data_IF_643199329336
#
_entry.id   IF_643199329336
#
_cell.length_a   1.000
_cell.length_b   1.000
_cell.length_c   1.000
_cell.angle_alpha   90.00
_cell.angle_beta   90.00
_cell.angle_gamma   90.00
#
_symmetry.space_group_name_H-M   'P 1'
#
loop_
_entity.id
_entity.type
_entity.pdbx_description
1 polymer ?
#
# COMPACT_ATOMS: atom_id res chain seq x y z
N UNK A 1 -38.22 53.25 -12.37
CA UNK A 1 -39.92 53.20 -13.34
C UNK A 1 -39.35 54.06 -14.84
N UNK A 2 -40.58 53.46 -15.76
CA UNK A 2 -40.97 52.66 -16.33
C UNK A 2 -40.19 52.30 -17.80
N UNK A 3 -40.09 51.09 -18.70
CA UNK A 3 -41.30 50.98 -19.66
C UNK A 3 -40.85 49.47 -20.13
N UNK A 4 -42.07 48.63 -20.84
CA UNK A 4 -42.46 47.64 -21.14
C UNK A 4 -42.49 47.76 -22.23
N UNK A 5 -41.86 46.48 -23.03
CA UNK A 5 -43.12 46.01 -24.30
C UNK A 5 -41.89 45.10 -24.95
N UNK A 6 -42.19 44.13 -25.42
CA UNK A 6 -43.26 42.62 -25.47
C UNK A 6 -42.88 41.58 -26.69
N UNK A 7 -43.60 40.15 -26.78
CA UNK A 7 -44.09 39.26 -27.35
C UNK A 7 -42.65 38.76 -27.68
N UNK A 8 -42.73 37.14 -28.37
CA UNK A 8 -41.76 36.34 -29.08
C UNK A 8 -42.20 35.04 -28.45
N UNK A 9 -43.08 34.36 -28.86
CA UNK A 9 -43.13 32.89 -28.76
C UNK A 9 -42.17 32.20 -29.44
N UNK A 10 -41.57 30.81 -29.24
CA UNK A 10 -41.08 30.05 -29.39
C UNK A 10 -40.42 28.23 -28.64
N UNK A 11 -41.58 28.02 -28.52
CA UNK A 11 -41.46 26.46 -28.11
C UNK A 11 -40.56 25.62 -28.65
N UNK A 12 -39.36 25.16 -28.45
CA UNK A 12 -39.22 24.14 -28.83
C UNK A 12 -38.13 23.08 -27.86
N UNK A 13 -38.74 22.14 -27.57
CA UNK A 13 -38.60 21.17 -26.85
C UNK A 13 -38.12 20.08 -27.98
N UNK A 14 -36.70 19.75 -27.46
CA UNK A 14 -35.58 18.53 -28.73
C UNK A 14 -35.65 17.95 -27.29
N UNK A 15 -36.77 16.59 -27.60
CA UNK A 15 -37.10 15.23 -27.14
C UNK A 15 -35.30 15.14 -28.33
N UNK A 16 -34.59 14.24 -27.39
CA UNK A 16 -33.22 13.68 -28.01
C UNK A 16 -33.96 12.70 -27.47
N UNK A 17 -33.78 11.27 -28.97
CA UNK A 17 -33.94 10.12 -28.95
C UNK A 17 -33.39 9.01 -27.37
N UNK A 18 -34.46 7.98 -26.77
CA UNK A 18 -33.51 7.21 -26.14
C UNK A 18 -33.45 6.52 -26.78
N UNK A 19 -31.85 6.16 -26.78
CA UNK A 19 -31.20 5.08 -27.46
C UNK A 19 -30.29 3.96 -26.16
N UNK A 20 -31.30 2.59 -26.33
CA UNK A 20 -31.25 1.68 -25.50
C UNK A 20 -29.85 0.83 -25.77
N UNK A 21 -28.67 1.56 -25.75
CA UNK A 21 -27.16 0.96 -25.76
C UNK A 21 -27.03 -0.52 -25.03
N UNK A 22 -27.47 -1.49 -25.68
CA UNK A 22 -26.91 -2.55 -25.01
C UNK A 22 -25.65 -3.02 -25.36
N UNK A 23 -24.71 -2.53 -24.79
CA UNK A 23 -23.00 -3.32 -24.82
C UNK A 23 -22.80 -4.88 -24.35
N UNK A 24 -23.20 -5.95 -25.46
CA UNK A 24 -23.38 -7.01 -24.47
C UNK A 24 -21.94 -7.79 -24.76
N UNK A 25 -21.08 -7.18 -24.82
CA UNK A 25 -19.83 -7.81 -24.75
C UNK A 25 -18.31 -7.12 -24.26
N UNK A 26 -18.60 -6.23 -23.27
CA UNK A 26 -17.42 -5.09 -22.68
C UNK A 26 -17.42 -5.45 -21.19
N UNK A 27 -16.45 -6.36 -21.01
CA UNK A 27 -15.56 -7.27 -19.61
C UNK A 27 -15.14 -5.90 -18.94
N UNK A 28 -14.54 -4.95 -20.09
CA UNK A 28 -13.60 -3.54 -18.65
C UNK A 28 -13.98 -2.39 -19.61
N UNK A 29 -14.86 -1.45 -18.56
CA UNK A 29 -14.89 -0.07 -18.97
C UNK A 29 -13.56 0.59 -18.10
N UNK A 30 -12.96 1.14 -18.95
CA UNK A 30 -11.93 2.49 -18.56
C UNK A 30 -13.01 3.94 -18.96
N UNK A 31 -12.64 5.03 -17.76
CA UNK A 31 -13.41 6.05 -18.43
C UNK A 31 -12.28 7.12 -18.28
N UNK A 32 -11.07 7.46 -19.11
CA UNK A 32 -9.73 8.02 -18.98
C UNK A 32 -10.22 9.57 -20.59
N UNK A 33 -9.84 10.24 -20.08
CA UNK A 33 -9.02 10.81 -21.09
C UNK A 33 -7.83 10.79 -21.83
N UNK A 34 -7.88 10.20 -22.85
CA UNK A 34 -6.81 10.18 -24.06
C UNK A 34 -6.38 8.84 -24.60
N UNK A 35 -7.50 9.34 -25.90
CA UNK A 35 -7.34 8.09 -27.52
C UNK A 35 -7.55 6.84 -27.11
N UNK A 36 -8.61 6.25 -26.65
CA UNK A 36 -9.45 5.00 -27.17
C UNK A 36 -10.28 4.58 -25.92
N UNK A 37 -10.83 5.45 -25.51
CA UNK A 37 -11.60 4.72 -23.81
C UNK A 37 -13.04 5.87 -24.56
N UNK A 38 -14.18 4.81 -23.56
CA UNK A 38 -15.27 5.23 -23.58
C UNK A 38 -15.78 6.44 -21.85
N UNK A 39 -15.41 7.65 -22.70
CA UNK A 39 -16.08 8.22 -21.21
C UNK A 39 -17.80 8.61 -21.10
N UNK A 40 -18.17 7.62 -20.26
CA UNK A 40 -19.17 7.57 -19.65
C UNK A 40 -19.41 8.82 -18.57
N UNK A 41 -20.26 9.52 -18.88
CA UNK A 41 -20.42 10.63 -18.18
C UNK A 41 -21.25 10.31 -16.70
N UNK A 42 -20.88 10.65 -15.60
CA UNK A 42 -21.36 9.64 -14.51
C UNK A 42 -23.48 9.96 -14.58
N UNK A 43 -23.73 10.94 -14.47
CA UNK A 43 -25.16 11.36 -14.78
C UNK A 43 -26.09 10.31 -15.77
N UNK A 44 -25.26 9.22 -16.96
CA UNK A 44 -25.55 8.52 -17.93
C UNK A 44 -25.45 6.46 -17.15
N UNK A 45 -24.74 6.43 -16.41
CA UNK A 45 -24.32 5.30 -15.54
C UNK A 45 -25.53 4.43 -15.30
N UNK A 46 -26.37 5.11 -14.80
CA UNK A 46 -27.50 4.26 -14.19
C UNK A 46 -28.26 3.92 -15.26
N UNK A 47 -28.21 4.48 -16.44
CA UNK A 47 -29.10 4.12 -17.69
C UNK A 47 -28.63 2.55 -18.49
N UNK A 48 -27.11 2.33 -17.91
CA UNK A 48 -26.39 1.24 -18.96
C UNK A 48 -27.05 0.08 -18.43
N UNK A 49 -26.24 -1.31 -19.06
CA UNK A 49 -26.82 -2.40 -18.53
C UNK A 49 -25.74 -3.55 -19.11
N UNK A 50 -24.74 -3.68 -17.96
CA UNK A 50 -23.81 -4.42 -18.64
C UNK A 50 -23.40 -5.94 -17.55
N UNK A 51 -24.43 -6.73 -17.82
CA UNK A 51 -24.51 -7.75 -17.66
C UNK A 51 -22.94 -8.97 -16.67
N UNK A 52 -22.31 -8.59 -17.83
CA UNK A 52 -20.98 -9.39 -17.65
C UNK A 52 -19.78 -8.13 -17.45
N UNK A 53 -19.86 -7.05 -16.23
CA UNK A 53 -19.08 -6.27 -16.13
C UNK A 53 -18.55 -6.75 -14.65
N UNK A 54 -17.16 -6.98 -14.84
CA UNK A 54 -16.05 -7.67 -13.82
C UNK A 54 -15.38 -6.47 -13.02
N UNK A 55 -15.02 -5.21 -13.80
CA UNK A 55 -13.97 -4.49 -13.74
C UNK A 55 -14.59 -2.81 -14.17
N UNK A 56 -14.85 -2.15 -12.90
CA UNK A 56 -14.95 -0.93 -13.28
C UNK A 56 -13.92 0.23 -12.53
N UNK A 57 -13.38 0.96 -13.60
CA UNK A 57 -12.68 2.28 -13.61
C UNK A 57 -13.10 3.02 -13.47
N UNK A 58 -13.22 4.26 -12.57
CA UNK A 58 -13.88 5.41 -12.28
C UNK A 58 -12.29 6.61 -12.39
N UNK A 59 -12.20 7.21 -13.34
CA UNK A 59 -10.49 8.43 -13.33
C UNK A 59 -10.95 9.28 -13.85
N UNK A 60 -10.94 10.29 -12.98
CA UNK A 60 -11.03 11.93 -12.89
C UNK A 60 -12.75 12.50 -12.72
N UNK A 61 -13.18 12.17 -11.79
CA UNK A 61 -14.49 12.49 -11.80
C UNK A 61 -14.25 14.16 -11.45
N UNK A 62 -14.18 14.70 -12.25
CA UNK A 62 -14.38 16.09 -12.18
C UNK A 62 -15.74 17.02 -11.55
N UNK A 63 -15.37 17.40 -10.18
CA UNK A 63 -16.79 17.68 -9.37
C UNK A 63 -16.79 19.26 -10.16
N UNK A 64 -16.42 19.87 -11.03
CA UNK A 64 -16.62 21.22 -12.19
C UNK A 64 -18.27 20.74 -12.12
N UNK A 65 -19.03 20.34 -12.27
CA UNK A 65 -20.29 20.49 -12.70
C UNK A 65 -21.40 18.64 -12.56
N UNK A 66 -20.72 17.82 -11.39
CA UNK A 66 -21.59 16.63 -11.52
C UNK A 66 -21.30 16.26 -10.49
N UNK A 67 -22.47 16.80 -9.51
CA UNK A 67 -23.08 16.16 -7.89
C UNK A 67 -22.15 16.19 -7.09
N UNK A 68 -22.11 15.80 -5.60
CA UNK A 68 -20.88 15.28 -4.63
C UNK A 68 -20.95 13.74 -5.10
N UNK A 69 -19.87 13.27 -4.09
CA UNK A 69 -19.60 12.04 -4.58
C UNK A 69 -20.51 10.97 -4.21
N UNK A 70 -21.51 11.21 -3.50
CA UNK A 70 -22.87 10.54 -3.59
C UNK A 70 -23.76 9.95 -4.37
N UNK A 71 -23.23 11.09 -5.49
CA UNK A 71 -24.11 11.22 -6.76
C UNK A 71 -23.79 9.89 -7.80
N UNK A 72 -22.02 9.83 -7.29
CA UNK A 72 -21.11 9.36 -8.57
C UNK A 72 -21.91 7.62 -7.79
N UNK A 73 -21.59 7.77 -6.48
CA UNK A 73 -22.03 6.45 -5.79
C UNK A 73 -23.46 5.54 -6.07
N UNK A 74 -23.94 6.69 -6.24
CA UNK A 74 -25.81 6.25 -6.11
C UNK A 74 -25.72 5.64 -7.75
N UNK A 75 -24.97 6.46 -8.71
CA UNK A 75 -24.85 5.63 -10.02
C UNK A 75 -24.56 4.76 -10.25
N UNK A 76 -23.24 4.37 -9.54
CA UNK A 76 -22.64 3.06 -9.45
C UNK A 76 -23.34 1.97 -8.71
N UNK A 77 -24.13 2.27 -7.86
CA UNK A 77 -25.55 1.41 -7.22
C UNK A 77 -26.31 1.11 -8.17
N UNK A 78 -26.60 1.82 -8.85
CA UNK A 78 -27.67 1.45 -9.90
C UNK A 78 -27.76 0.45 -10.88
N UNK A 79 -26.09 1.14 -11.56
CA UNK A 79 -25.59 0.26 -12.23
C UNK A 79 -25.16 -0.82 -11.96
N UNK A 80 -24.48 -1.74 -10.98
CA UNK A 80 -24.77 -2.58 -10.78
C UNK A 80 -25.76 -3.37 -10.29
N UNK A 81 -26.78 -2.90 -9.98
CA UNK A 81 -28.20 -3.61 -9.35
C UNK A 81 -29.08 -3.60 -10.69
N UNK A 82 -29.00 -2.85 -11.30
CA UNK A 82 -29.69 -3.07 -13.31
C UNK A 82 -28.80 -3.97 -13.76
N UNK A 83 -27.87 -4.20 -13.96
CA UNK A 83 -27.02 -5.34 -14.85
C UNK A 83 -26.64 -6.49 -14.18
N UNK A 84 -26.93 -6.70 -12.57
CA UNK A 84 -27.00 -7.54 -11.59
C UNK A 84 -25.49 -8.59 -12.38
N UNK A 85 -24.40 -7.60 -12.53
CA UNK A 85 -22.90 -8.10 -12.46
C UNK A 85 -22.31 -8.45 -11.59
N UNK A 86 -21.56 -9.27 -11.41
CA UNK A 86 -20.49 -10.06 -10.09
C UNK A 86 -19.24 -9.16 -10.41
N UNK A 87 -19.11 -7.67 -9.94
CA UNK A 87 -18.10 -6.28 -10.04
C UNK A 87 -16.79 -7.18 -9.35
N UNK A 88 -15.59 -7.81 -9.99
CA UNK A 88 -14.39 -8.20 -8.76
C UNK A 88 -13.38 -7.32 -9.10
N UNK A 89 -13.34 -6.37 -8.88
CA UNK A 89 -12.19 -5.13 -9.07
C UNK A 89 -12.89 -4.21 -9.42
N UNK A 90 -13.16 -2.77 -8.63
CA UNK A 90 -12.82 -1.35 -8.62
C UNK A 90 -12.10 -0.57 -8.06
N UNK A 91 -11.89 0.50 -9.54
CA UNK A 91 -10.73 1.43 -9.45
C UNK A 91 -11.22 2.89 -9.07
N UNK A 92 -10.92 3.69 -8.51
CA UNK A 92 -11.34 4.86 -8.08
C UNK A 92 -10.02 5.71 -8.15
N UNK A 93 -9.85 6.73 -9.27
CA UNK A 93 -8.49 7.11 -9.40
C UNK A 93 -9.26 8.58 -9.45
N UNK A 94 -9.14 9.38 -8.18
CA UNK A 94 -9.49 10.99 -7.74
C UNK A 94 -8.65 11.15 -7.17
N UNK A 95 -7.70 12.39 -7.44
CA UNK A 95 -6.91 13.29 -6.97
C UNK A 95 -7.58 14.51 -5.96
N UNK A 96 -8.94 14.67 -6.21
CA UNK A 96 -10.03 15.62 -5.37
C UNK A 96 -10.71 15.31 -4.69
N UNK A 97 -10.63 13.76 -4.65
CA UNK A 97 -12.34 13.43 -3.98
C UNK A 97 -12.00 13.64 -2.39
N UNK A 98 -12.98 14.25 -1.65
CA UNK A 98 -12.99 14.92 -0.69
C UNK A 98 -13.01 13.38 0.35
N UNK A 99 -12.61 13.79 1.75
CA UNK A 99 -12.88 12.91 2.70
C UNK A 99 -14.25 12.02 2.72
N UNK A 100 -14.78 11.88 1.75
CA UNK A 100 -16.50 10.75 1.75
C UNK A 100 -16.53 9.42 1.31
N UNK A 101 -15.59 8.37 1.94
CA UNK A 101 -15.69 7.40 1.46
C UNK A 101 -16.43 6.39 1.86
N UNK A 102 -17.54 7.30 2.53
CA UNK A 102 -18.45 7.35 3.37
C UNK A 102 -19.89 6.88 2.54
N UNK A 103 -19.74 8.13 1.21
CA UNK A 103 -20.53 7.72 -0.08
C UNK A 103 -20.24 6.08 -0.67
N UNK A 104 -19.13 5.30 -0.58
CA UNK A 104 -18.77 4.42 -1.42
C UNK A 104 -19.30 3.34 -0.54
N UNK A 105 -19.85 3.50 0.97
CA UNK A 105 -20.43 2.43 1.56
C UNK A 105 -21.41 1.66 0.80
N UNK A 106 -22.59 2.17 0.43
CA UNK A 106 -23.48 1.66 -1.20
C UNK A 106 -22.72 1.02 -1.51
N UNK A 107 -21.96 1.27 -2.78
CA UNK A 107 -20.94 0.50 -3.58
C UNK A 107 -20.36 -0.85 -2.89
N UNK A 108 -20.10 -0.77 -1.60
CA UNK A 108 -19.28 -2.40 -1.53
C UNK A 108 -19.93 -3.01 -1.12
N UNK A 109 -21.05 -2.66 0.22
CA UNK A 109 -22.35 -3.67 0.43
C UNK A 109 -22.93 -4.42 -1.14
N UNK A 110 -23.14 -3.30 -2.02
CA UNK A 110 -23.71 -3.96 -3.42
C UNK A 110 -22.79 -4.79 -3.76
N UNK A 111 -21.52 -4.67 -3.84
CA UNK A 111 -20.54 -5.94 -4.41
C UNK A 111 -19.08 -6.36 -3.42
N UNK A 112 -20.12 -7.69 -2.80
CA UNK A 112 -19.56 -8.37 -1.65
C UNK A 112 -18.32 -9.10 -2.44
N UNK A 113 -18.63 -9.62 -3.72
CA UNK A 113 -17.44 -10.36 -4.53
C UNK A 113 -16.13 -9.71 -4.91
N UNK A 114 -15.88 -8.68 -4.60
CA UNK A 114 -15.14 -7.63 -4.64
C UNK A 114 -13.74 -8.11 -4.37
N UNK A 115 -12.62 -8.09 -4.83
CA UNK A 115 -11.46 -9.22 -4.96
C UNK A 115 -10.47 -8.21 -4.98
N UNK A 116 -10.53 -6.89 -5.52
CA UNK A 116 -9.70 -6.07 -5.39
C UNK A 116 -10.35 -4.54 -5.56
N UNK A 117 -9.40 -3.52 -4.58
CA UNK A 117 -10.42 -2.33 -4.28
C UNK A 117 -9.32 -1.27 -4.32
N UNK A 118 -9.13 -0.10 -5.28
CA UNK A 118 -7.92 0.68 -5.51
C UNK A 118 -9.27 1.72 -5.12
N UNK A 119 -8.33 3.14 -4.13
CA UNK A 119 -9.24 3.40 -3.74
C UNK A 119 -8.13 5.00 -3.23
N UNK A 120 -8.81 6.66 -2.92
CA UNK A 120 -8.38 7.68 -2.67
C UNK A 120 -8.15 7.61 -1.29
N UNK A 121 -7.67 8.09 -0.48
CA UNK A 121 -7.68 8.72 0.41
C UNK A 121 -8.58 8.38 1.77
N UNK A 122 -8.63 6.94 2.28
CA UNK A 122 -9.60 6.14 2.85
C UNK A 122 -9.23 6.87 4.24
N UNK A 123 -10.70 7.28 4.41
CA UNK A 123 -10.61 7.80 6.27
C UNK A 123 -10.58 6.72 7.05
N UNK A 124 -10.04 6.68 8.73
CA UNK A 124 -10.13 5.65 9.54
C UNK A 124 -11.02 5.21 9.46
N UNK A 125 -12.56 5.53 9.68
CA UNK A 125 -13.47 5.06 9.80
C UNK A 125 -13.72 3.69 8.75
N UNK A 126 -13.55 4.24 7.57
CA UNK A 126 -13.84 3.52 6.13
C UNK A 126 -12.95 2.66 6.30
N UNK A 127 -11.56 2.52 6.73
CA UNK A 127 -10.53 1.61 7.13
C UNK A 127 -11.44 0.29 8.05
N UNK A 128 -11.91 0.93 9.18
CA UNK A 128 -12.25 0.22 10.44
C UNK A 128 -13.71 -0.70 9.91
N UNK A 129 -14.73 -0.03 9.22
CA UNK A 129 -15.79 -0.97 8.10
C UNK A 129 -15.08 -2.08 7.47
N UNK A 130 -14.25 -1.95 6.49
CA UNK A 130 -13.57 -3.15 5.77
C UNK A 130 -12.96 -3.96 7.25
N UNK A 131 -12.46 -3.97 8.52
CA UNK A 131 -12.18 -4.68 9.14
C UNK A 131 -13.47 -5.96 9.30
N UNK A 132 -12.45 -7.37 9.67
CA UNK A 132 -13.41 -8.33 10.06
C UNK A 132 -13.25 -8.26 11.07
N UNK A 133 -14.43 -8.33 11.98
CA UNK A 133 -15.23 -8.36 13.12
C UNK A 133 -15.50 -9.87 13.10
N UNK A 134 -15.34 -10.80 14.83
CA UNK A 134 -15.48 -12.16 15.31
C UNK A 134 -16.94 -11.99 15.38
N UNK A 135 -17.83 -11.05 15.41
CA UNK A 135 -19.52 -11.20 15.57
C UNK A 135 -19.98 -10.38 14.22
N UNK A 136 -19.52 -9.94 13.54
CA UNK A 136 -20.40 -9.96 12.53
C UNK A 136 -19.94 -10.88 11.26
N UNK A 137 -21.59 -10.73 11.11
CA UNK A 137 -22.28 -12.14 10.30
C UNK A 137 -21.96 -12.02 8.80
N UNK A 138 -22.24 -10.69 8.39
CA UNK A 138 -21.90 -10.48 6.87
C UNK A 138 -20.57 -9.09 6.79
N UNK A 139 -19.56 -9.87 6.51
CA UNK A 139 -18.63 -8.44 6.63
C UNK A 139 -18.31 -7.72 5.64
N UNK A 140 -17.77 -6.29 4.79
CA UNK A 140 -17.63 -5.33 4.19
C UNK A 140 -16.86 -6.20 3.00
N UNK A 141 -16.75 -6.80 2.26
CA UNK A 141 -15.88 -7.07 0.91
C UNK A 141 -15.37 -8.41 1.61
N UNK A 142 -16.01 -9.71 1.89
CA UNK A 142 -15.23 -10.40 2.36
C UNK A 142 -14.58 -11.66 1.47
N UNK A 143 -14.14 -11.08 0.64
CA UNK A 143 -13.25 -12.12 -0.61
C UNK A 143 -12.42 -10.46 -1.01
N UNK A 144 -11.57 -9.77 -0.60
CA UNK A 144 -10.85 -8.50 -0.43
C UNK A 144 -9.72 -8.87 -0.23
N UNK A 145 -9.31 -9.32 -1.80
CA UNK A 145 -7.56 -9.83 -1.24
C UNK A 145 -6.42 -9.00 -1.66
N UNK A 146 -6.51 -7.87 -2.54
CA UNK A 146 -5.94 -6.55 -2.75
C UNK A 146 -6.67 -4.98 -2.62
N UNK A 147 -6.01 -4.82 -1.74
CA UNK A 147 -6.01 -3.15 -1.53
C UNK A 147 -5.06 -2.28 -2.13
N UNK A 148 -5.40 -1.58 -2.93
CA UNK A 148 -4.39 -0.31 -3.12
C UNK A 148 -5.02 1.21 -2.93
N UNK A 149 -4.39 1.85 -1.94
CA UNK A 149 -4.73 2.97 -1.44
C UNK A 149 -3.81 4.21 -2.30
N UNK A 150 -4.42 4.79 -2.44
CA UNK A 150 -3.63 6.84 -3.19
C UNK A 150 -3.87 7.25 -2.31
N UNK A 151 -2.11 7.64 -1.74
CA UNK A 151 -2.02 9.06 -0.66
C UNK A 151 -1.88 10.31 -1.56
N UNK A 152 -2.04 11.43 -1.32
CA UNK A 152 -1.67 12.95 -1.77
C UNK A 152 -0.01 12.71 -1.14
N UNK A 153 0.97 12.45 -2.12
CA UNK A 153 2.24 13.28 -1.49
C UNK A 153 2.06 14.71 -1.56
N UNK A 154 2.23 15.16 -0.67
CA UNK A 154 2.47 16.73 -0.66
C UNK A 154 1.11 17.75 -0.16
N UNK A 155 1.43 18.02 0.95
CA UNK A 155 2.44 19.16 2.08
C UNK A 155 2.85 18.65 3.28
N UNK A 156 3.61 19.66 3.74
CA UNK A 156 4.53 18.67 4.93
C UNK A 156 3.75 19.50 6.46
N UNK A 157 2.53 20.15 6.03
CA UNK A 157 1.62 20.40 6.87
C UNK A 157 0.10 19.76 6.89
N UNK A 158 -0.43 19.13 5.89
CA UNK A 158 -1.38 18.19 6.22
C UNK A 158 -1.44 16.92 7.03
N UNK A 159 -2.45 17.02 7.78
CA UNK A 159 -3.08 15.76 8.74
C UNK A 159 -3.57 14.51 8.03
N UNK A 160 -3.06 15.12 6.58
CA UNK A 160 -4.22 13.61 5.56
C UNK A 160 -3.72 12.45 5.66
N UNK A 161 -2.92 11.58 6.08
CA UNK A 161 -1.99 10.54 6.55
C UNK A 161 -3.10 9.29 6.60
N UNK A 162 -3.06 8.59 5.34
CA UNK A 162 -3.32 7.14 5.85
C UNK A 162 -3.33 6.76 7.43
N UNK A 163 -4.22 6.74 7.98
CA UNK A 163 -4.15 6.03 9.33
C UNK A 163 -4.13 4.56 9.21
N UNK A 164 -2.67 4.92 10.20
CA UNK A 164 -1.87 3.28 10.25
C UNK A 164 -2.46 2.62 11.00
N UNK A 165 -2.54 2.95 12.33
CA UNK A 165 -3.83 2.03 13.37
C UNK A 165 -4.89 1.80 13.25
N UNK A 166 -5.74 2.58 11.87
CA UNK A 166 -7.01 1.61 11.25
C UNK A 166 -6.50 0.85 10.22
N UNK A 167 -5.39 0.85 9.05
CA UNK A 167 -4.99 0.18 8.02
C UNK A 167 -4.19 -1.50 8.64
N UNK A 168 -3.64 -1.21 9.63
CA UNK A 168 -3.01 -2.18 10.43
C UNK A 168 -4.16 -3.15 11.37
N UNK A 169 -4.78 -2.57 11.69
CA UNK A 169 -6.19 -3.06 12.60
C UNK A 169 -6.92 -3.89 11.23
N UNK A 170 -7.28 -3.37 10.24
CA UNK A 170 -7.85 -4.69 9.25
C UNK A 170 -6.81 -5.37 8.18
N UNK A 171 -5.21 -4.96 8.24
CA UNK A 171 -4.84 -6.04 8.27
C UNK A 171 -4.97 -7.19 8.77
N UNK A 172 -4.36 -6.75 10.18
CA UNK A 172 -4.31 -8.31 11.50
C UNK A 172 -5.76 -8.84 11.03
N UNK A 173 -7.35 -8.23 10.95
CA UNK A 173 -8.18 -8.93 11.07
C UNK A 173 -8.61 -9.80 10.15
N UNK A 174 -7.80 -9.40 8.78
CA UNK A 174 -7.89 -10.32 7.71
C UNK A 174 -6.78 -11.81 7.56
N UNK A 175 -5.86 -11.20 8.11
CA UNK A 175 -4.89 -12.81 8.54
C UNK A 175 -5.39 -13.26 9.60
N UNK A 176 -6.11 -13.03 10.96
CA UNK A 176 -6.14 -13.59 12.32
C UNK A 176 -7.46 -14.06 12.30
N UNK A 177 -8.15 -13.67 11.28
CA UNK A 177 -9.97 -13.88 11.60
C UNK A 177 -10.23 -15.63 11.03
N UNK A 178 -9.34 -15.84 10.02
CA UNK A 178 -9.70 -17.33 9.51
C UNK A 178 -9.31 -18.29 9.92
N UNK A 179 -8.56 -18.39 11.22
CA UNK A 179 -8.25 -19.89 11.99
C UNK A 179 -9.28 -20.05 13.25
N UNK A 180 -10.49 -19.05 13.26
CA UNK A 180 -11.26 -18.99 14.42
C UNK A 180 -12.65 -19.21 14.11
N UNK A 181 -12.92 -19.81 12.66
CA UNK A 181 -14.72 -19.79 11.99
C UNK A 181 -14.26 -21.31 11.79
N UNK A 182 -15.22 -21.87 12.57
CA UNK A 182 -15.84 -23.20 12.57
C UNK A 182 -16.60 -23.67 11.35
N UNK A 183 -16.96 -24.88 10.69
CA UNK A 183 -16.66 -25.33 9.72
C UNK A 183 -18.17 -24.91 8.88
N UNK A 184 -18.74 -23.94 9.57
CA UNK A 184 -20.34 -23.84 8.69
C UNK A 184 -20.18 -21.75 8.23
N UNK A 185 -19.02 -21.51 8.19
CA UNK A 185 -18.89 -20.05 8.67
C UNK A 185 -18.07 -19.93 6.91
N UNK A 186 -18.93 -18.84 6.37
CA UNK A 186 -18.83 -18.55 4.68
C UNK A 186 -16.74 -17.90 5.03
N UNK A 187 -16.29 -18.42 3.95
CA UNK A 187 -14.98 -18.63 3.66
C UNK A 187 -14.71 -17.06 2.91
N UNK A 188 -14.02 -16.24 3.82
CA UNK A 188 -13.71 -15.16 3.90
C UNK A 188 -12.26 -14.88 2.98
N UNK A 189 -11.66 -14.43 2.60
CA UNK A 189 -10.44 -14.31 2.05
C UNK A 189 -9.40 -13.84 2.98
N UNK A 190 -7.76 -13.94 3.19
CA UNK A 190 -6.81 -13.33 3.35
C UNK A 190 -6.62 -12.32 2.93
N UNK A 191 -6.48 -10.67 3.04
CA UNK A 191 -5.62 -9.69 3.16
C UNK A 191 -4.70 -10.28 1.92
N UNK A 192 -4.38 -10.27 1.24
CA UNK A 192 -2.95 -10.82 -0.02
C UNK A 192 -1.77 -9.70 0.22
N UNK A 193 -2.53 -8.62 -0.36
CA UNK A 193 -1.31 -7.07 -0.80
C UNK A 193 -2.40 -5.58 -0.28
N UNK A 194 -1.51 -4.91 0.24
CA UNK A 194 -1.88 -3.47 0.06
C UNK A 194 -0.74 -3.09 -0.40
N UNK A 195 -1.35 -1.97 -0.91
CA UNK A 195 -0.39 -1.02 -1.68
C UNK A 195 -0.66 0.52 -1.23
N UNK A 196 0.21 1.17 -0.93
CA UNK A 196 0.35 2.60 -0.80
C UNK A 196 1.23 3.00 -1.71
N UNK A 197 0.42 3.96 -2.54
CA UNK A 197 0.96 5.03 -3.81
C UNK A 197 0.94 6.33 -3.03
N UNK A 198 2.15 6.67 -3.50
CA UNK A 198 1.91 8.59 -3.48
C UNK A 198 2.37 8.68 -1.88
N UNK A 199 3.09 7.89 -1.02
CA UNK A 199 3.14 8.41 0.47
C UNK A 199 4.69 9.07 1.02
N UNK A 200 4.53 9.97 2.22
CA UNK A 200 5.83 10.25 1.91
C UNK A 200 6.72 9.03 3.56
N UNK A 201 7.36 8.34 2.81
CA UNK A 201 7.71 7.22 3.08
C UNK A 201 8.07 7.43 4.75
N UNK A 202 9.10 8.73 5.38
CA UNK A 202 9.48 8.71 6.48
C UNK A 202 8.12 8.55 7.69
N UNK A 203 7.11 9.27 7.55
CA UNK A 203 5.81 9.61 8.22
C UNK A 203 5.40 8.35 8.49
N UNK A 204 5.44 7.46 7.52
CA UNK A 204 4.67 5.83 7.16
C UNK A 204 5.48 5.06 8.05
N UNK A 205 7.18 5.00 8.10
CA UNK A 205 7.88 3.92 8.03
C UNK A 205 8.14 4.79 10.07
N UNK A 206 7.57 6.04 10.36
CA UNK A 206 7.83 6.38 11.88
C UNK A 206 6.23 5.64 12.45
N UNK A 207 5.33 6.14 11.43
CA UNK A 207 3.86 5.76 12.03
C UNK A 207 3.64 3.71 12.86
N UNK A 208 3.94 3.43 11.36
CA UNK A 208 4.24 1.95 11.31
C UNK A 208 4.97 1.29 12.24
N UNK A 209 6.54 2.03 12.63
CA UNK A 209 6.99 1.59 13.70
C UNK A 209 6.38 1.72 15.09
N UNK A 210 6.08 2.82 15.68
CA UNK A 210 5.25 3.29 16.44
C UNK A 210 4.17 2.35 16.74
N UNK A 211 3.22 1.98 16.02
CA UNK A 211 2.53 1.26 15.91
C UNK A 211 2.91 -0.37 16.22
N UNK A 212 3.94 -0.67 16.03
CA UNK A 212 4.36 -2.30 16.07
C UNK A 212 5.21 -2.41 17.65
N UNK A 213 5.41 -1.15 18.00
CA UNK A 213 6.53 -1.06 19.39
C UNK A 213 4.93 -1.11 20.36
N UNK A 214 3.86 -0.35 20.30
CA UNK A 214 3.13 -0.38 20.85
C UNK A 214 2.07 -1.65 21.17
N UNK A 215 1.81 -2.54 19.95
CA UNK A 215 0.77 -3.52 19.83
C UNK A 215 1.75 -4.76 19.42
N UNK A 216 3.03 -5.16 18.55
CA UNK A 216 3.04 -6.72 18.53
C UNK A 216 4.04 -6.61 19.87
N UNK A 217 5.04 -6.02 20.27
CA UNK A 217 5.94 -6.08 21.74
C UNK A 217 5.66 -5.12 22.66
N UNK A 218 4.53 -5.41 23.23
CA UNK A 218 3.34 -4.50 24.56
C UNK A 218 4.76 -4.99 25.69
N UNK A 219 5.67 -6.17 26.12
CA UNK A 219 6.19 -6.39 26.89
C UNK A 219 7.80 -5.28 27.03
N UNK A 220 8.12 -5.18 25.43
CA UNK A 220 9.53 -4.42 25.59
C UNK A 220 9.11 -2.84 25.40
N UNK A 221 7.71 -2.66 24.93
CA UNK A 221 7.58 -1.29 25.29
C UNK A 221 7.33 -0.90 26.87
N UNK A 222 6.50 -1.50 27.67
CA UNK A 222 6.47 -1.38 29.08
C UNK A 222 7.59 -1.07 29.70
N UNK A 223 8.30 -2.41 29.34
CA UNK A 223 10.00 -2.23 29.86
C UNK A 223 10.82 -1.00 30.23
N UNK A 224 10.07 -0.41 29.17
CA UNK A 224 11.05 0.61 29.00
C UNK A 224 12.05 0.42 28.13
N UNK A 225 12.80 -0.07 27.70
CA UNK A 225 13.79 -0.80 26.09
C UNK A 225 13.06 0.56 24.80
N UNK A 226 12.07 0.36 24.81
CA UNK A 226 11.53 1.40 24.07
C UNK A 226 10.49 2.53 24.30
N UNK A 227 10.79 3.09 25.40
CA UNK A 227 10.21 4.64 26.21
C UNK A 227 9.72 5.90 25.42
N UNK A 228 10.70 5.92 24.10
CA UNK A 228 10.61 7.39 24.13
C UNK A 228 10.53 6.98 22.34
N UNK A 229 9.60 7.95 21.64
CA UNK A 229 9.53 8.47 20.67
C UNK A 229 10.72 7.93 19.75
N UNK A 230 11.67 9.40 20.75
CA UNK A 230 13.04 9.56 19.91
C UNK A 230 13.72 7.95 19.77
N UNK A 231 13.96 7.35 19.98
CA UNK A 231 14.41 5.44 20.14
C UNK A 231 13.74 4.69 18.70
N UNK A 232 12.61 5.05 18.72
CA UNK A 232 12.07 4.82 17.09
C UNK A 232 12.82 5.11 15.90
N UNK A 233 12.50 6.49 16.37
CA UNK A 233 12.96 7.65 15.03
C UNK A 233 14.49 7.73 15.11
N UNK A 234 15.61 7.80 15.88
CA UNK A 234 16.50 7.31 15.89
C UNK A 234 16.66 6.07 15.50
N UNK A 235 16.35 5.17 15.71
CA UNK A 235 16.62 3.72 14.95
C UNK A 235 15.85 3.54 13.56
N UNK A 236 14.72 4.22 13.18
CA UNK A 236 15.04 4.81 11.50
C UNK A 236 15.82 5.42 10.97
N UNK A 237 16.65 6.77 11.67
CA UNK A 237 17.51 7.48 11.04
C UNK A 237 18.53 6.61 10.88
N UNK A 238 19.01 5.50 11.36
CA UNK A 238 20.46 4.81 11.74
C UNK A 238 20.16 3.81 10.55
N UNK A 239 18.92 2.93 10.40
CA UNK A 239 18.38 2.36 9.62
C UNK A 239 18.51 2.57 8.16
N UNK A 240 17.88 4.30 7.75
CA UNK A 240 17.99 4.82 6.51
C UNK A 240 19.24 5.68 6.45
N UNK A 241 20.30 5.98 7.04
CA UNK A 241 21.62 6.13 6.81
C UNK A 241 22.16 4.76 6.57
N UNK A 242 22.07 3.69 7.26
CA UNK A 242 22.67 2.92 6.91
C UNK A 242 22.12 1.87 5.46
N UNK A 243 21.13 2.21 4.87
CA UNK A 243 20.29 1.89 3.78
C UNK A 243 21.06 2.39 2.56
N UNK A 244 21.11 4.09 2.82
CA UNK A 244 21.80 4.89 1.61
C UNK A 244 23.39 4.34 1.62
N UNK A 245 23.91 4.46 2.69
CA UNK A 245 25.30 4.18 2.60
C UNK A 245 25.72 2.74 2.11
N UNK A 246 25.06 1.65 2.24
CA UNK A 246 24.96 -0.02 1.82
C UNK A 246 24.63 0.22 0.03
N UNK A 247 23.65 0.98 -0.12
CA UNK A 247 23.19 0.60 -1.49
C UNK A 247 24.36 1.37 -2.34
N UNK A 248 24.96 2.56 -1.84
CA UNK A 248 26.01 3.27 -3.00
C UNK A 248 27.09 2.35 -2.63
N UNK A 249 27.56 1.76 -1.57
CA UNK A 249 28.49 0.55 -1.73
C UNK A 249 28.31 -0.50 -2.73
N UNK A 250 27.14 -0.83 -2.75
CA UNK A 250 26.77 -2.28 -3.09
C UNK A 250 26.63 -1.23 -5.20
N UNK A 251 26.26 -0.15 -5.43
CA UNK A 251 26.34 0.01 -6.86
C UNK A 251 28.10 0.19 -6.91
N UNK A 252 28.81 0.88 -6.46
CA UNK A 252 30.20 0.84 -6.85
C UNK A 252 30.81 -0.43 -6.92
N UNK A 253 30.35 -1.72 -6.04
CA UNK A 253 30.73 -2.98 -6.39
C UNK A 253 30.08 -3.65 -7.88
N UNK A 254 28.99 -3.07 -8.16
CA UNK A 254 28.45 -3.59 -9.52
C UNK A 254 29.19 -2.96 -10.43
N UNK A 255 29.80 -1.66 -10.24
CA UNK A 255 30.59 -1.08 -11.48
C UNK A 255 32.09 -1.32 -11.42
N UNK A 256 32.39 -1.82 -10.69
CA UNK A 256 33.79 -2.77 -10.69
C UNK A 256 34.63 -1.07 -10.00
N UNK A 257 34.07 -0.43 -9.37
CA UNK A 257 34.47 1.24 -9.28
C UNK A 257 34.55 1.79 -7.63
N UNK A 258 35.24 0.70 -6.36
CA UNK A 258 35.22 0.84 -5.21
C UNK A 258 36.13 1.82 -4.69
N UNK A 259 35.80 2.95 -4.92
CA UNK A 259 36.61 4.62 -4.20
C UNK A 259 36.92 4.13 -2.54
N UNK A 260 38.35 4.27 -2.27
CA UNK A 260 38.68 4.71 -0.75
C UNK A 260 37.60 4.89 0.07
N UNK A 261 37.15 6.07 -0.66
CA UNK A 261 36.08 6.99 0.71
C UNK A 261 35.21 6.29 0.88
N UNK A 262 34.12 5.53 -0.22
CA UNK A 262 33.19 4.68 0.06
C UNK A 262 33.50 3.43 0.83
N UNK A 263 34.24 2.95 0.74
CA UNK A 263 34.83 1.52 1.57
C UNK A 263 34.72 1.95 2.72
N UNK A 264 35.43 3.36 3.27
CA UNK A 264 35.87 3.76 4.71
C UNK A 264 34.33 4.13 5.24
N UNK A 265 33.33 4.92 4.56
CA UNK A 265 32.45 5.04 4.62
C UNK A 265 31.36 3.96 5.02
N UNK A 266 31.38 2.61 4.50
CA UNK A 266 30.90 1.47 4.53
C UNK A 266 31.56 1.11 6.14
N UNK A 267 32.45 0.67 5.92
CA UNK A 267 33.40 0.57 7.00
C UNK A 267 32.90 0.91 8.47
N UNK A 268 32.52 2.04 8.35
CA UNK A 268 32.09 2.95 9.53
C UNK A 268 30.71 2.20 9.49
N UNK A 269 29.79 2.27 8.77
CA UNK A 269 28.28 1.86 9.18
C UNK A 269 28.35 0.64 9.88
N UNK A 270 29.38 -0.70 8.81
CA UNK A 270 29.35 -1.78 9.25
C UNK A 270 30.22 -1.48 11.50
N UNK A 271 30.41 -0.70 11.57
CA UNK A 271 31.19 -0.85 12.67
C UNK A 271 29.99 -0.10 13.57
N UNK A 272 29.24 0.48 12.86
CA UNK A 272 28.06 1.10 13.51
C UNK A 272 26.76 0.21 13.73
N UNK A 273 26.20 -0.54 12.42
CA UNK A 273 25.67 -1.63 12.82
C UNK A 273 26.04 -2.88 14.19
N UNK A 274 27.63 -3.54 13.90
CA UNK A 274 28.10 -4.11 14.67
C UNK A 274 27.89 -3.87 16.35
N UNK A 275 27.92 -2.65 16.98
CA UNK A 275 27.69 -2.11 17.93
C UNK A 275 25.94 -1.98 18.47
N UNK A 276 24.86 -2.49 17.45
CA UNK A 276 23.65 -2.07 17.92
C UNK A 276 23.29 -3.92 18.24
N UNK A 277 22.93 -3.79 19.83
CA UNK A 277 22.60 -4.97 20.02
C UNK A 277 20.89 -4.99 19.71
N UNK A 278 20.77 -6.21 18.68
CA UNK A 278 19.32 -6.20 18.30
C UNK A 278 18.63 -6.55 19.00
N UNK A 279 18.70 -7.33 20.32
CA UNK A 279 17.67 -7.72 21.26
C UNK A 279 16.86 -6.45 21.65
N UNK A 280 17.66 -4.87 21.76
CA UNK A 280 16.96 -4.23 22.50
C UNK A 280 16.21 -3.01 20.90
N UNK A 281 16.24 -3.58 19.72
CA UNK A 281 15.66 -2.80 18.93
C UNK A 281 14.54 -3.12 18.45
N UNK A 282 13.63 -2.57 17.82
CA UNK A 282 12.60 -2.87 16.63
C UNK A 282 13.51 -3.05 15.43
N UNK A 283 14.01 -3.97 15.23
CA UNK A 283 14.64 -4.81 14.06
C UNK A 283 13.90 -4.80 12.37
N UNK A 284 12.48 -4.88 12.77
CA UNK A 284 11.99 -5.04 11.60
C UNK A 284 11.98 -3.78 10.67
N UNK A 285 12.34 -2.48 11.47
CA UNK A 285 12.63 -0.99 10.70
C UNK A 285 14.01 -1.43 9.65
N UNK A 286 15.07 -2.26 10.15
CA UNK A 286 16.13 -2.58 9.42
C UNK A 286 15.87 -3.67 7.99
N UNK A 287 14.71 -4.47 8.48
CA UNK A 287 14.22 -5.12 7.26
C UNK A 287 13.50 -4.39 5.99
N UNK A 288 12.42 -3.29 6.96
CA UNK A 288 11.53 -2.32 5.73
C UNK A 288 12.10 -1.31 5.20
N UNK A 289 13.82 -1.09 5.44
CA UNK A 289 15.02 0.12 4.75
C UNK A 289 15.65 -0.68 4.44
N UNK A 290 15.28 -2.30 3.59
CA UNK A 290 16.15 -2.64 2.67
C UNK A 290 17.88 -3.00 3.23
N UNK A 291 17.97 -2.73 5.21
CA UNK A 291 19.38 -2.99 5.16
C UNK A 291 19.91 -4.40 5.36
N UNK A 292 18.90 -5.32 5.61
CA UNK A 292 19.18 -6.81 5.30
C UNK A 292 19.78 -7.10 4.21
N UNK A 293 18.83 -6.79 3.22
CA UNK A 293 18.86 -6.95 1.93
C UNK A 293 20.24 -6.68 1.35
N UNK A 294 20.26 -5.08 1.17
CA UNK A 294 21.86 -4.80 1.04
C UNK A 294 23.06 -5.57 1.07
N UNK A 295 23.07 -5.60 2.54
CA UNK A 295 24.06 -6.66 3.21
C UNK A 295 24.08 -8.23 2.91
N UNK A 296 22.95 -8.75 2.72
CA UNK A 296 23.24 -9.93 1.58
C UNK A 296 23.82 -9.89 0.33
N UNK A 297 22.97 -8.92 -0.55
CA UNK A 297 23.49 -8.22 -1.73
C UNK A 297 25.42 -8.55 -1.81
N UNK A 298 25.90 -7.48 -0.77
CA UNK A 298 27.19 -7.12 -0.83
C UNK A 298 27.55 -8.48 -0.30
N UNK A 299 27.46 -9.57 0.20
CA UNK A 299 28.19 -10.56 0.96
C UNK A 299 28.07 -11.66 -0.63
N UNK A 300 27.09 -11.39 -1.44
CA UNK A 300 26.65 -12.73 -2.44
C UNK A 300 27.59 -11.87 -3.72
N UNK A 301 27.89 -10.85 -3.78
CA UNK A 301 28.54 -10.15 -5.15
C UNK A 301 29.50 -10.78 -5.22
N UNK A 302 29.97 -11.40 -6.71
CA UNK A 302 31.33 -11.74 -7.19
C UNK A 302 32.54 -11.09 -6.81
N UNK A 303 33.90 -11.20 -6.54
CA UNK A 303 35.08 -10.27 -6.61
C UNK A 303 35.38 -10.76 -7.54
N UNK A 304 35.52 -9.56 -8.00
CA UNK A 304 36.04 -9.43 -9.71
C UNK A 304 37.09 -8.85 -9.54
N UNK A 305 38.08 -8.64 -10.49
CA UNK A 305 39.66 -7.99 -10.01
C UNK A 305 39.06 -6.59 -9.73
N UNK A 306 39.49 -6.63 -8.83
CA UNK A 306 38.79 -4.95 -7.62
C UNK A 306 40.05 -4.66 -6.91
N UNK A 307 40.59 -3.92 -7.37
CA UNK A 307 42.06 -3.28 -6.71
C UNK A 307 41.52 -3.30 -5.32
N UNK A 308 40.98 -3.46 -4.27
CA UNK A 308 40.56 -3.54 -2.94
C UNK A 308 40.11 -4.60 -2.32
N UNK A 309 40.11 -5.85 -3.30
CA UNK A 309 40.22 -7.44 -3.20
C UNK A 309 40.01 -7.52 -1.70
N UNK A 310 41.18 -7.17 -1.06
CA UNK A 310 41.37 -7.46 0.77
C UNK A 310 40.21 -6.97 1.94
N UNK A 311 40.07 -5.64 1.16
CA UNK A 311 39.51 -5.10 2.18
C UNK A 311 38.39 -5.61 2.60
N UNK A 312 37.47 -5.60 0.50
CA UNK A 312 36.17 -6.56 0.50
C UNK A 312 35.66 -7.46 0.93
N UNK A 313 36.77 -8.63 1.25
CA UNK A 313 36.55 -9.72 1.75
C UNK A 313 36.42 -9.59 3.42
N UNK A 314 37.51 -8.50 4.11
CA UNK A 314 37.14 -8.15 5.25
C UNK A 314 35.34 -8.32 5.77
N UNK A 315 35.27 -6.72 4.56
CA UNK A 315 33.89 -6.46 5.15
C UNK A 315 32.71 -7.60 5.13
N UNK A 316 33.19 -8.43 3.85
CA UNK A 316 32.54 -9.82 3.74
C UNK A 316 31.95 -10.44 4.96
N UNK A 317 33.22 -10.79 5.81
CA UNK A 317 33.51 -11.90 6.81
C UNK A 317 32.65 -11.04 8.04
N UNK A 318 32.63 -9.54 7.92
CA UNK A 318 31.94 -9.03 9.19
C UNK A 318 30.47 -8.97 8.86
N UNK A 319 30.18 -8.45 7.60
CA UNK A 319 28.77 -8.92 7.12
C UNK A 319 27.97 -10.02 7.31
N UNK A 320 29.09 -10.91 7.09
CA UNK A 320 28.56 -12.70 7.77
C UNK A 320 28.50 -12.84 8.97
N UNK A 321 29.27 -12.70 9.96
CA UNK A 321 29.07 -12.06 11.49
C UNK A 321 28.17 -11.35 12.06
N UNK A 322 27.51 -10.37 11.19
CA UNK A 322 26.87 -9.72 11.90
C UNK A 322 25.50 -10.13 11.31
N UNK A 323 25.07 -10.81 10.15
CA UNK A 323 23.75 -11.86 10.06
C UNK A 323 23.82 -12.48 10.75
N UNK A 324 24.45 -13.40 11.22
CA UNK A 324 24.57 -14.24 12.01
C UNK A 324 23.93 -13.66 13.77
N UNK A 325 25.08 -12.99 13.87
CA UNK A 325 24.15 -11.99 15.53
C UNK A 325 22.87 -11.58 15.20
N UNK A 326 22.23 -11.13 14.62
CA UNK A 326 21.23 -10.47 13.70
C UNK A 326 19.82 -11.46 13.87
N UNK A 327 20.19 -12.87 13.17
CA UNK A 327 19.34 -13.55 12.54
C UNK A 327 18.40 -14.32 13.49
N UNK A 328 18.34 -14.64 14.47
CA UNK A 328 17.68 -14.79 15.45
C UNK A 328 16.49 -13.94 16.30
N UNK A 329 17.40 -12.81 16.42
CA UNK A 329 16.05 -11.55 16.57
C UNK A 329 15.41 -11.17 15.42
N UNK A 330 15.87 -11.36 14.47
CA UNK A 330 15.08 -10.83 13.01
C UNK A 330 14.10 -12.18 12.82
N UNK A 331 14.15 -13.56 12.83
CA UNK A 331 13.19 -14.45 12.49
C UNK A 331 11.99 -14.17 13.92
N UNK A 332 12.72 -14.07 15.37
CA UNK A 332 11.91 -13.80 16.48
C UNK A 332 10.89 -12.75 16.17
N UNK A 333 11.39 -12.07 15.41
CA UNK A 333 10.37 -10.42 14.90
C UNK A 333 9.93 -10.58 14.43
N UNK A 334 10.05 -11.38 12.86
CA UNK A 334 9.47 -11.59 11.78
C UNK A 334 7.87 -12.76 12.02
N UNK A 335 8.89 -13.20 13.06
CA UNK A 335 7.50 -14.24 13.16
C UNK A 335 6.45 -13.58 14.42
N UNK A 336 6.43 -13.08 14.93
CA UNK A 336 5.86 -11.51 15.63
C UNK A 336 5.26 -10.99 14.13
N UNK A 337 5.43 -10.67 13.77
CA UNK A 337 4.98 -9.70 12.88
C UNK A 337 3.91 -10.47 11.64
N UNK A 338 2.74 -10.52 11.23
CA UNK A 338 1.99 -11.70 10.20
C UNK A 338 1.61 -10.56 9.03
N UNK A 339 2.39 -9.82 8.89
CA UNK A 339 2.79 -8.99 7.72
C UNK A 339 4.02 -8.63 6.91
N UNK A 340 4.39 -8.01 6.57
CA UNK A 340 5.66 -7.55 5.70
C UNK A 340 5.88 -6.29 4.71
N UNK A 341 6.13 -5.62 5.57
CA UNK A 341 6.65 -4.23 4.50
C UNK A 341 7.68 -4.15 3.66
N UNK A 342 7.36 -4.00 2.13
CA UNK A 342 8.43 -3.65 1.24
C UNK A 342 8.20 -2.39 0.83
N UNK A 343 9.56 -1.73 0.62
CA UNK A 343 9.63 -0.28 -0.63
C UNK A 343 9.53 -1.10 -2.05
N UNK A 344 8.72 -0.88 -2.87
CA UNK A 344 9.07 -1.13 -4.16
C UNK A 344 9.15 0.26 -4.86
N UNK A 345 10.05 -0.07 -5.84
CA UNK A 345 9.85 0.99 -6.94
C UNK A 345 9.64 0.60 -7.93
N UNK A 346 8.53 -0.07 -8.05
CA UNK A 346 7.39 -0.50 -9.80
C UNK A 346 7.13 0.83 -9.74
N UNK A 347 7.62 1.74 -11.06
CA UNK A 347 7.40 2.88 -11.55
C UNK A 347 8.08 3.13 -12.56
N UNK A 348 7.43 3.02 -13.97
CA UNK A 348 8.21 3.64 -15.06
C UNK A 348 9.26 4.53 -14.69
N UNK A 349 10.56 4.40 -14.75
CA UNK A 349 11.72 5.34 -14.77
C UNK A 349 11.29 6.91 -14.87
N UNK A 350 10.32 7.15 -15.66
CA UNK A 350 9.89 8.38 -16.30
C UNK A 350 9.30 9.53 -15.47
N UNK A 351 8.54 8.80 -14.85
CA UNK A 351 7.75 9.86 -14.13
C UNK A 351 8.47 10.61 -12.38
N UNK A 352 9.46 9.97 -11.82
CA UNK A 352 9.82 9.72 -10.87
C UNK A 352 11.07 10.47 -10.62
N UNK A 353 11.67 11.01 -11.69
CA UNK A 353 13.50 11.97 -11.20
C UNK A 353 12.69 13.44 -10.90
N UNK A 354 12.59 13.74 -9.32
CA UNK A 354 12.21 15.19 -8.90
C UNK A 354 11.49 15.09 -7.45
N UNK A 355 10.90 14.69 -7.21
CA UNK A 355 9.84 14.28 -6.03
C UNK A 355 9.78 13.33 -4.70
N UNK A 356 10.95 12.72 -4.40
CA UNK A 356 11.10 11.39 -3.32
C UNK A 356 10.12 10.72 -3.18
N UNK A 357 8.78 11.27 -4.10
CA UNK A 357 7.35 10.10 -4.41
C UNK A 357 8.08 8.85 -4.36
N UNK A 358 7.74 7.78 -3.30
CA UNK A 358 8.13 6.32 -3.45
C UNK A 358 6.21 5.67 -3.14
N UNK A 359 6.37 4.28 -3.97
CA UNK A 359 5.34 3.90 -3.44
C UNK A 359 5.62 2.34 -2.29
N UNK A 360 4.61 2.49 -1.95
CA UNK A 360 5.13 1.14 -0.86
C UNK A 360 3.90 -0.34 -1.08
N UNK A 361 4.84 -1.59 -1.14
CA UNK A 361 3.70 -2.49 -0.94
C UNK A 361 4.35 -3.03 0.18
N UNK A 362 3.04 -3.41 0.82
CA UNK A 362 3.01 -4.31 2.05
C UNK A 362 2.63 -5.74 1.48
N UNK A 363 3.03 -6.38 1.66
CA UNK A 363 2.82 -7.85 1.43
C UNK A 363 2.74 -8.58 2.69
N UNK A 364 1.45 -9.42 2.89
CA UNK A 364 0.69 -9.61 4.04
C UNK A 364 1.46 -11.57 4.15
N UNK A 365 2.45 -11.61 4.33
CA UNK A 365 2.78 -13.02 4.38
C UNK A 365 2.73 -13.63 5.28
N UNK A 366 1.68 -15.06 5.25
CA UNK A 366 1.61 -15.93 6.08
C UNK A 366 2.54 -16.62 6.09
N UNK A 367 3.80 -16.35 7.36
CA UNK A 367 4.87 -17.49 7.92
C UNK A 367 3.72 -18.62 7.80
N UNK A 368 3.88 -19.55 7.41
CA UNK A 368 3.27 -20.72 7.51
C UNK A 368 4.41 -21.74 8.90
N UNK A 369 3.27 -22.03 10.03
CA UNK A 369 3.86 -22.66 11.59
C UNK A 369 4.81 -24.01 10.44
N UNK A 370 4.56 -24.50 9.75
CA UNK A 370 4.49 -26.14 9.19
C UNK A 370 6.52 -25.93 8.62
N UNK A 371 7.03 -24.83 9.14
CA UNK A 371 8.44 -24.92 8.84
C UNK A 371 9.25 -25.11 7.57
N UNK A 372 7.85 -24.69 6.45
CA UNK A 372 8.50 -24.74 5.29
C UNK A 372 9.32 -23.43 4.92
N UNK A 373 8.28 -22.69 5.47
CA UNK A 373 9.20 -21.20 4.99
C UNK A 373 10.36 -20.77 5.68
N UNK A 374 11.03 -21.35 6.47
CA UNK A 374 12.08 -21.50 7.38
C UNK A 374 13.53 -21.13 6.48
N UNK A 375 13.01 -21.96 5.25
CA UNK A 375 14.21 -21.88 4.57
C UNK A 375 14.21 -20.82 3.58
N UNK A 376 12.53 -20.10 3.20
CA UNK A 376 12.66 -19.02 2.39
C UNK A 376 12.96 -17.37 3.36
N UNK A 377 12.78 -17.98 4.42
CA UNK A 377 13.30 -17.07 5.64
C UNK A 377 15.12 -17.07 5.62
N UNK A 378 15.04 -17.94 5.87
CA UNK A 378 16.80 -17.87 5.70
C UNK A 378 17.30 -17.99 4.49
N UNK A 379 16.50 -18.22 3.31
CA UNK A 379 17.55 -17.12 2.03
C UNK A 379 17.37 -16.18 2.05
N UNK A 380 16.22 -15.64 3.11
CA UNK A 380 15.91 -13.85 2.93
C UNK A 380 16.86 -13.16 3.59
N UNK A 381 16.94 -14.06 4.46
CA UNK A 381 17.70 -13.48 5.75
C UNK A 381 19.28 -13.72 5.80
#
# INVERSE_FOLDING_TARGET
MPWSASSGKGSRSQTLPACSQTSRNSSCISASNDSSEFTLFAGHMGTLSLPSLTTLTLVHVHYSSVGPLEDLASNVVFLIQRSKCDLRKLTIIDQRAPDAPDALHDVLVTCPNLAELDIPKPTAGFLNRLTLHPTQRTPILPYLTHLKIHCDAIEEDDERTVSIPALMRLVLSREGGLNCLESDSPPFRCLQEVYLDSVNLSILQRDITLWECERIFPERYSAGCWRNHTSCQETLGLAKAAAAQLHSYWIALQQNKVYLHVYMETDRTIRNLEKLHAERLNMLVFLRTEVVHKLAQIYQTEVGDIALRGSLLQIRDRISRLCQIWKPTLIRNVKACPYLWRVSRDGDERYWRGHGIESIRLVCWKIREDGTDDAALSNFL
#
